data_IF_033628585058
#
_entry.id   IF_033628585058
#
_cell.length_a   1.000
_cell.length_b   1.000
_cell.length_c   1.000
_cell.angle_alpha   90.00
_cell.angle_beta   90.00
_cell.angle_gamma   90.00
#
_symmetry.space_group_name_H-M   'P 1'
#
loop_
_entity.id
_entity.type
_entity.pdbx_description
1 polymer ?
#
# COMPACT_ATOMS: atom_id res chain seq x y z
N UNK A 1 -12.45 -10.61 -12.75
CA UNK A 1 -12.16 -8.71 -13.01
C UNK A 1 -11.10 -8.51 -11.59
N UNK A 2 -9.87 -8.25 -12.20
CA UNK A 2 -9.10 -7.65 -11.01
C UNK A 2 -9.60 -6.68 -10.93
N UNK A 3 -9.88 -5.62 -9.52
CA UNK A 3 -9.82 -4.54 -8.88
C UNK A 3 -8.40 -3.86 -9.44
N UNK A 4 -8.60 -2.84 -9.87
CA UNK A 4 -7.36 -2.06 -9.67
C UNK A 4 -7.60 -1.33 -8.83
N UNK A 5 -7.23 -0.85 -7.69
CA UNK A 5 -6.56 -0.20 -6.60
C UNK A 5 -6.06 1.04 -6.98
N UNK A 6 -7.07 1.79 -7.66
CA UNK A 6 -6.88 3.18 -8.15
C UNK A 6 -7.22 4.26 -7.10
N UNK A 7 -6.21 4.87 -6.35
CA UNK A 7 -6.30 5.99 -5.17
C UNK A 7 -5.51 7.08 -6.29
N UNK A 8 -6.22 8.28 -5.37
CA UNK A 8 -5.24 9.75 -6.36
C UNK A 8 -3.85 9.55 -6.53
N UNK A 9 -2.93 8.70 -5.50
CA UNK A 9 -1.40 8.89 -5.59
C UNK A 9 -1.33 8.14 -6.49
N UNK A 10 -1.73 7.06 -6.77
CA UNK A 10 -1.37 6.43 -8.28
C UNK A 10 -2.34 7.26 -9.48
N UNK A 11 -3.34 7.80 -9.43
CA UNK A 11 -3.44 8.48 -10.55
C UNK A 11 -2.38 9.30 -11.25
N UNK A 12 -2.07 10.35 -9.81
CA UNK A 12 -0.89 11.30 -9.61
C UNK A 12 0.28 10.29 -10.65
N UNK A 13 0.61 9.24 -10.08
CA UNK A 13 1.94 8.67 -10.60
C UNK A 13 1.88 8.04 -12.19
N UNK A 14 0.34 7.90 -12.41
CA UNK A 14 0.36 7.35 -13.84
C UNK A 14 0.02 8.51 -14.81
N UNK A 15 -0.40 10.36 -14.37
CA UNK A 15 -0.60 10.56 -14.97
C UNK A 15 1.07 11.48 -15.27
N UNK A 16 1.75 11.39 -14.06
CA UNK A 16 3.51 11.84 -14.40
C UNK A 16 3.92 11.04 -15.31
N UNK A 17 3.62 9.69 -15.72
CA UNK A 17 4.17 8.22 -16.23
C UNK A 17 3.93 8.65 -17.49
N UNK A 18 2.58 9.53 -17.94
CA UNK A 18 1.83 9.66 -19.19
C UNK A 18 2.12 10.99 -20.18
N UNK A 19 2.65 12.46 -19.07
CA UNK A 19 2.66 13.64 -19.69
C UNK A 19 3.92 14.11 -19.13
N UNK A 20 4.71 13.63 -18.36
CA UNK A 20 6.46 13.95 -17.68
C UNK A 20 5.54 15.21 -16.09
N UNK A 21 4.36 15.36 -16.34
CA UNK A 21 3.81 16.60 -15.19
C UNK A 21 3.54 16.23 -14.07
N UNK A 22 4.19 16.48 -12.86
CA UNK A 22 4.24 16.33 -11.80
C UNK A 22 3.14 16.85 -11.47
N UNK A 23 1.80 16.20 -10.07
CA UNK A 23 0.66 16.63 -9.48
C UNK A 23 1.35 16.11 -8.32
N UNK A 24 0.40 16.77 -6.93
CA UNK A 24 0.48 16.26 -5.88
C UNK A 24 -1.17 15.84 -5.53
N UNK A 25 -1.18 14.83 -4.96
CA UNK A 25 -2.35 13.76 -4.46
C UNK A 25 -3.47 14.80 -4.31
N UNK A 26 -3.70 15.95 -3.26
CA UNK A 26 -4.69 16.72 -3.32
C UNK A 26 -5.29 17.30 -4.40
N UNK A 27 -3.93 17.72 -5.43
CA UNK A 27 -4.72 18.61 -6.38
C UNK A 27 -5.39 17.53 -7.63
N UNK A 28 -4.74 16.21 -7.33
CA UNK A 28 -5.58 15.00 -8.15
C UNK A 28 -6.93 14.75 -7.66
N UNK A 29 -7.03 14.30 -6.71
CA UNK A 29 -8.25 14.59 -5.80
C UNK A 29 -9.55 15.29 -6.08
N UNK A 30 -8.64 16.56 -6.14
CA UNK A 30 -9.76 17.88 -6.70
C UNK A 30 -10.12 17.78 -7.85
N UNK A 31 -8.92 17.42 -8.77
CA UNK A 31 -9.34 17.17 -10.46
C UNK A 31 -9.99 15.78 -10.58
N UNK A 32 -10.25 15.14 -9.62
CA UNK A 32 -11.18 13.54 -9.52
C UNK A 32 -12.77 14.01 -9.36
N UNK A 33 -12.32 14.93 -8.16
CA UNK A 33 -14.03 15.78 -7.78
C UNK A 33 -15.06 16.74 -8.52
N UNK A 34 -14.18 17.83 -9.38
CA UNK A 34 -14.91 17.95 -10.15
C UNK A 34 -15.18 17.34 -11.80
N UNK A 35 -14.52 16.27 -11.78
CA UNK A 35 -15.00 15.80 -13.24
C UNK A 35 -15.74 14.53 -12.34
N UNK A 36 -16.24 14.30 -11.28
CA UNK A 36 -17.17 13.40 -10.54
C UNK A 36 -16.04 11.96 -10.94
N UNK A 37 -15.32 11.80 -11.17
CA UNK A 37 -14.22 10.79 -10.67
C UNK A 37 -14.75 10.33 -9.79
N UNK A 38 -15.08 8.95 -9.07
CA UNK A 38 -14.83 8.54 -8.03
C UNK A 38 -13.93 6.93 -8.25
N UNK A 39 -12.62 7.14 -8.04
CA UNK A 39 -11.11 6.40 -7.38
C UNK A 39 -11.66 5.31 -6.24
N UNK A 40 -11.23 4.32 -6.35
CA UNK A 40 -11.66 3.52 -5.47
C UNK A 40 -11.19 3.35 -3.94
N UNK A 41 -12.04 3.89 -3.13
CA UNK A 41 -11.77 4.15 -1.69
C UNK A 41 -11.74 2.86 -1.08
N UNK A 42 -10.25 2.40 -0.47
CA UNK A 42 -9.91 0.91 0.45
C UNK A 42 -11.13 1.30 1.51
N UNK A 43 -11.71 0.73 1.73
CA UNK A 43 -12.54 0.32 2.97
C UNK A 43 -11.56 0.00 3.99
N UNK A 44 -10.21 -0.94 3.73
CA UNK A 44 -9.18 -1.68 4.50
C UNK A 44 -8.12 -0.05 4.43
N UNK A 45 -7.86 0.15 5.50
CA UNK A 45 -6.76 0.47 6.23
C UNK A 45 -5.84 -0.10 6.32
N UNK A 46 -4.53 -0.13 5.89
CA UNK A 46 -3.63 -1.18 5.74
C UNK A 46 -2.39 -0.58 7.00
N UNK A 47 -3.00 -0.94 8.17
CA UNK A 47 -1.62 -0.35 9.09
C UNK A 47 -0.90 -1.27 9.16
N UNK A 48 0.20 -0.40 8.61
CA UNK A 48 1.66 -1.71 9.16
C UNK A 48 1.92 -2.15 10.25
N UNK A 49 1.90 -3.52 10.68
CA UNK A 49 1.95 -4.13 11.80
C UNK A 49 3.56 -3.54 12.67
N UNK A 50 2.82 -3.91 13.89
CA UNK A 50 3.90 -3.24 14.83
C UNK A 50 5.25 -4.03 14.83
N UNK A 51 6.48 -3.03 14.02
CA UNK A 51 8.01 -3.33 13.71
C UNK A 51 8.64 -4.47 14.98
N UNK A 52 8.27 -4.00 16.40
CA UNK A 52 8.42 -4.62 17.04
C UNK A 52 8.12 -6.18 17.36
N UNK A 53 6.64 -5.66 16.86
CA UNK A 53 5.99 -7.28 17.10
C UNK A 53 6.25 -8.27 16.16
N UNK A 54 6.51 -7.72 14.70
CA UNK A 54 6.80 -8.31 13.66
C UNK A 54 8.04 -9.50 14.32
N UNK A 55 8.87 -8.48 14.84
CA UNK A 55 10.56 -9.13 14.87
C UNK A 55 10.50 -9.75 16.36
N UNK A 56 9.76 -9.92 16.79
CA UNK A 56 9.10 -10.98 18.21
C UNK A 56 8.86 -11.88 17.47
N UNK A 57 7.39 -12.14 16.57
CA UNK A 57 7.41 -13.52 15.78
C UNK A 57 8.43 -13.86 15.15
N UNK A 58 9.11 -13.29 14.54
CA UNK A 58 10.20 -13.90 13.95
C UNK A 58 11.33 -14.51 14.74
N UNK A 59 11.87 -14.41 15.86
CA UNK A 59 12.69 -14.79 16.84
C UNK A 59 11.68 -16.27 17.21
N UNK A 60 10.56 -16.26 17.75
CA UNK A 60 9.70 -16.74 18.03
C UNK A 60 9.65 -18.33 17.23
N UNK A 61 9.12 -17.74 16.07
CA UNK A 61 9.61 -18.68 14.66
C UNK A 61 10.90 -19.59 14.53
N UNK A 62 11.98 -18.77 14.60
CA UNK A 62 13.39 -19.29 14.29
C UNK A 62 13.24 -20.37 15.73
N UNK A 63 13.05 -19.97 16.82
CA UNK A 63 13.24 -20.96 17.98
C UNK A 63 12.14 -22.50 17.71
N UNK A 64 10.95 -22.47 17.08
CA UNK A 64 10.64 -23.31 16.83
C UNK A 64 10.65 -23.99 15.79
N UNK A 65 11.29 -23.67 14.62
CA UNK A 65 11.69 -24.13 13.75
C UNK A 65 13.51 -24.66 13.93
N UNK A 66 13.66 -24.80 15.11
CA UNK A 66 15.40 -25.14 15.20
C UNK A 66 14.92 -27.02 15.40
N UNK A 67 15.62 -27.42 14.74
CA UNK A 67 15.38 -28.91 14.58
C UNK A 67 15.90 -29.16 16.17
N UNK A 68 15.03 -29.90 16.98
CA UNK A 68 15.94 -30.98 18.00
C UNK A 68 16.60 -32.28 17.16
N UNK A 69 17.88 -31.57 16.76
CA UNK A 69 18.47 -33.13 16.33
C UNK A 69 19.79 -32.60 15.65
N UNK A 70 20.95 -31.89 16.59
CA UNK A 70 21.87 -31.72 16.62
C UNK A 70 23.07 -32.02 18.16
N UNK A 71 22.85 -33.23 18.25
CA UNK A 71 23.30 -33.69 19.70
C UNK A 71 24.05 -34.62 19.40
#
# INVERSE_FOLDING_TARGET
MKRANWTHATLAAFFYRQTGIRVGETAMGDFCRRHGVRPYRPTYRFLRADPARQQRARQELNEKTTPVNMA
#
